data_IF_258151860483
#
_entry.id   IF_258151860483
#
_cell.length_a   1.000
_cell.length_b   1.000
_cell.length_c   1.000
_cell.angle_alpha   90.00
_cell.angle_beta   90.00
_cell.angle_gamma   90.00
#
_symmetry.space_group_name_H-M   'P 1'
#
loop_
_entity.id
_entity.type
_entity.pdbx_description
1 polymer ?
#
# COMPACT_ATOMS: atom_id res chain seq x y z
N UNK A 1 5.64 21.55 6.98
CA UNK A 1 5.42 20.64 7.66
C UNK A 1 4.36 20.00 7.90
N UNK A 2 3.41 20.69 7.45
CA UNK A 2 1.69 20.71 7.80
C UNK A 2 1.04 19.70 6.81
N UNK A 3 2.02 19.45 5.48
CA UNK A 3 0.86 18.61 4.35
C UNK A 3 1.11 17.31 5.14
N UNK A 4 2.33 16.36 5.45
CA UNK A 4 2.07 14.65 6.33
C UNK A 4 1.00 14.79 6.93
N UNK A 5 0.84 15.61 7.80
CA UNK A 5 -0.34 15.39 8.88
C UNK A 5 -1.51 15.16 8.43
N UNK A 6 -1.71 16.08 7.19
CA UNK A 6 -3.35 16.38 6.26
C UNK A 6 -3.46 14.97 5.79
N UNK A 7 -2.40 14.62 5.06
CA UNK A 7 -2.59 13.94 4.43
C UNK A 7 -2.83 12.21 5.31
N UNK A 8 -1.88 12.24 6.46
CA UNK A 8 -2.19 11.07 7.69
C UNK A 8 -3.75 10.98 7.85
N UNK A 9 -4.17 12.34 8.06
CA UNK A 9 -5.45 12.26 8.26
C UNK A 9 -7.00 11.40 7.22
N UNK A 10 -6.60 12.01 5.86
CA UNK A 10 -7.42 10.95 5.00
C UNK A 10 -7.37 9.84 5.43
N UNK A 11 -9.00 9.01 5.43
CA UNK A 11 -9.31 7.75 5.22
C UNK A 11 -8.67 6.88 4.40
N UNK A 12 -8.25 7.19 3.00
CA UNK A 12 -7.63 5.93 2.33
C UNK A 12 -6.10 5.67 2.76
N UNK A 13 -5.57 7.11 3.28
CA UNK A 13 -4.04 6.92 3.62
C UNK A 13 -3.96 5.89 5.00
N UNK A 14 -4.46 5.90 5.74
CA UNK A 14 -5.04 5.15 6.62
C UNK A 14 -5.50 4.02 6.35
N UNK A 15 -6.33 3.18 5.51
CA UNK A 15 -7.01 2.43 5.43
C UNK A 15 -5.47 1.39 4.52
N UNK A 16 -4.88 2.58 3.69
CA UNK A 16 -3.61 1.95 2.68
C UNK A 16 -2.71 1.90 4.15
N UNK A 17 -2.49 2.41 5.09
CA UNK A 17 -1.05 1.86 6.02
C UNK A 17 -1.67 0.78 6.76
N UNK A 18 -3.14 0.55 7.39
CA UNK A 18 -3.49 -0.39 7.81
C UNK A 18 -3.34 -1.88 7.09
N UNK A 19 -3.61 -1.88 5.89
CA UNK A 19 -3.40 -2.77 4.53
C UNK A 19 -1.74 -3.04 4.50
N UNK A 20 -1.06 -2.30 4.21
CA UNK A 20 0.33 -2.52 4.39
C UNK A 20 1.02 -3.19 5.48
N UNK A 21 0.46 -2.79 6.76
CA UNK A 21 0.98 -2.94 8.21
C UNK A 21 0.59 -4.71 8.66
N UNK A 22 -0.61 -5.15 8.05
CA UNK A 22 -1.26 -6.16 7.76
C UNK A 22 -0.37 -7.37 7.33
N UNK A 23 -0.19 -6.27 5.79
CA UNK A 23 0.15 -7.60 5.03
C UNK A 23 2.17 -7.83 5.66
N UNK A 24 2.64 -7.06 5.64
CA UNK A 24 3.97 -6.97 6.75
C UNK A 24 4.05 -7.84 7.77
N UNK A 25 2.95 -7.85 8.92
CA UNK A 25 3.06 -8.60 9.82
C UNK A 25 2.60 -10.24 9.11
N UNK A 26 1.77 -10.39 8.35
CA UNK A 26 1.52 -11.96 8.14
C UNK A 26 3.38 -12.34 7.18
N UNK A 27 3.76 -11.81 6.18
CA UNK A 27 5.19 -11.78 5.74
C UNK A 27 6.17 -12.07 7.16
N UNK A 28 6.11 -11.24 7.84
CA UNK A 28 7.23 -11.02 9.09
C UNK A 28 6.99 -12.96 9.92
N UNK A 29 5.44 -12.82 9.85
CA UNK A 29 5.08 -14.20 11.14
C UNK A 29 5.53 -15.48 10.08
N UNK A 30 5.08 -15.68 8.44
CA UNK A 30 5.51 -16.43 8.26
C UNK A 30 6.90 -16.74 7.84
N UNK A 31 7.56 -15.92 8.07
CA UNK A 31 9.42 -15.45 7.79
C UNK A 31 9.97 -16.44 8.92
N UNK A 32 9.50 -15.88 10.06
CA UNK A 32 9.94 -16.22 11.58
C UNK A 32 9.93 -17.36 12.16
N UNK A 33 8.77 -18.12 11.57
CA UNK A 33 8.17 -19.15 12.29
C UNK A 33 8.38 -20.74 11.45
N UNK A 34 9.76 -20.92 10.42
CA UNK A 34 9.90 -21.80 9.56
C UNK A 34 10.06 -23.65 10.19
N UNK A 35 10.21 -23.21 11.85
CA UNK A 35 10.57 -24.79 12.99
C UNK A 35 8.92 -25.13 12.81
N UNK A 36 8.13 -24.59 12.52
CA UNK A 36 6.41 -25.16 12.82
C UNK A 36 6.26 -26.50 11.83
N UNK A 37 6.12 -27.53 12.10
CA UNK A 37 5.61 -28.83 10.64
C UNK A 37 4.34 -28.35 10.14
N UNK A 38 3.48 -27.31 10.59
CA UNK A 38 2.66 -27.12 9.94
C UNK A 38 3.05 -25.89 8.86
N UNK A 39 4.74 -24.88 8.53
CA UNK A 39 4.67 -24.07 8.05
C UNK A 39 4.73 -24.38 6.61
N UNK A 40 4.91 -25.51 5.96
CA UNK A 40 4.47 -25.74 4.26
C UNK A 40 3.25 -25.25 4.29
N UNK A 41 2.40 -25.82 5.02
CA UNK A 41 0.54 -25.54 4.55
C UNK A 41 0.47 -24.17 4.48
N UNK A 42 0.79 -22.82 5.66
CA UNK A 42 0.33 -22.18 6.00
C UNK A 42 0.68 -21.26 4.69
N UNK A 43 2.00 -21.51 4.49
CA UNK A 43 2.71 -20.98 3.07
C UNK A 43 1.97 -20.63 2.18
N UNK A 44 2.07 -22.15 2.08
CA UNK A 44 1.00 -22.35 0.81
C UNK A 44 -0.14 -21.44 0.46
N UNK A 45 -1.05 -21.92 2.17
CA UNK A 45 -2.37 -21.43 2.12
C UNK A 45 -2.64 -19.91 1.85
N UNK A 46 -1.34 -19.08 2.55
CA UNK A 46 -1.49 -18.12 2.11
C UNK A 46 -0.57 -16.74 1.17
N UNK A 47 -0.20 -17.86 -0.30
CA UNK A 47 0.76 -17.45 -1.40
C UNK A 47 -0.68 -16.21 -2.09
N UNK A 48 -1.67 -16.90 -2.16
CA UNK A 48 -2.89 -16.02 -3.25
C UNK A 48 -3.19 -15.16 -2.42
N UNK A 49 -3.34 -15.02 -0.82
CA UNK A 49 -3.95 -13.95 -0.06
C UNK A 49 -2.77 -12.86 0.11
N UNK A 50 -1.49 -12.87 0.18
CA UNK A 50 -0.74 -12.24 0.52
C UNK A 50 -0.42 -11.49 -1.13
N UNK A 51 -0.52 -12.34 -2.31
CA UNK A 51 -0.11 -11.32 -3.35
C UNK A 51 -1.30 -10.61 -3.64
N UNK A 52 -2.79 -10.43 -3.22
CA UNK A 52 -4.11 -10.11 -3.77
C UNK A 52 -3.79 -8.62 -2.40
N UNK A 53 -3.38 -8.76 -1.35
CA UNK A 53 -3.32 -7.95 -0.52
C UNK A 53 -1.86 -6.76 -0.75
N UNK A 54 -0.67 -7.07 -1.71
CA UNK A 54 -0.14 -6.62 -1.57
C UNK A 54 -0.11 -5.52 -3.49
N UNK A 55 -1.36 -6.55 -4.32
CA UNK A 55 -1.49 -6.01 -5.12
C UNK A 55 -2.52 -5.09 -5.04
N UNK A 56 -3.73 -4.62 -4.01
CA UNK A 56 -4.29 -4.00 -3.29
C UNK A 56 -4.16 -2.57 -3.03
N UNK A 57 -2.54 -2.02 -2.14
CA UNK A 57 -1.81 -1.34 -1.98
C UNK A 57 -1.86 -0.53 -3.36
N UNK A 58 -1.08 -0.31 -3.89
CA UNK A 58 -1.11 0.36 -5.53
C UNK A 58 -2.42 0.83 -5.69
N UNK A 59 -3.32 0.33 -5.93
CA UNK A 59 -4.77 0.47 -6.11
C UNK A 59 -5.05 1.25 -5.59
N UNK A 60 -4.68 1.28 -4.32
CA UNK A 60 -5.81 2.11 -3.10
C UNK A 60 -4.94 3.52 -3.51
N UNK A 61 -3.66 3.50 -3.71
CA UNK A 61 -2.74 4.48 -3.69
C UNK A 61 -3.38 5.10 -4.77
N UNK A 62 -4.03 4.52 -5.97
CA UNK A 62 -4.61 5.00 -7.04
C UNK A 62 -6.41 5.56 -6.96
N UNK A 63 -6.82 5.35 -5.76
CA UNK A 63 -8.13 5.64 -5.42
C UNK A 63 -7.86 7.23 -4.79
N UNK A 64 -6.38 7.22 -3.76
CA UNK A 64 -6.60 8.19 -3.15
C UNK A 64 -6.00 9.12 -4.06
N UNK A 65 -5.67 9.13 -5.32
CA UNK A 65 -5.67 10.31 -6.30
C UNK A 65 -6.78 10.72 -6.81
N UNK A 66 -7.83 9.52 -6.91
CA UNK A 66 -9.35 10.09 -7.58
C UNK A 66 -9.66 10.83 -6.64
N UNK A 67 -10.05 10.72 -5.25
CA UNK A 67 -10.44 11.20 -4.37
C UNK A 67 -9.94 12.80 -4.14
N UNK A 68 -8.65 12.92 -3.89
CA UNK A 68 -7.84 14.03 -4.42
C UNK A 68 -8.26 14.86 -5.50
N UNK A 69 -8.35 14.30 -7.01
CA UNK A 69 -8.82 15.10 -7.92
C UNK A 69 -10.46 15.50 -7.67
N UNK A 70 -11.15 14.65 -7.00
CA UNK A 70 -12.70 14.82 -6.74
C UNK A 70 -12.66 16.12 -5.71
N UNK A 71 -12.07 16.24 -5.20
CA UNK A 71 -11.67 17.38 -3.72
C UNK A 71 -11.20 19.02 -4.30
N UNK A 72 -10.12 18.72 -5.49
CA UNK A 72 -9.91 19.91 -6.04
C UNK A 72 -10.97 20.39 -7.01
N UNK A 73 -11.40 19.63 -7.86
CA UNK A 73 -12.63 20.04 -8.22
C UNK A 73 -14.08 20.65 -7.84
N UNK A 74 -14.24 20.31 -6.55
CA UNK A 74 -14.92 20.59 -5.54
C UNK A 74 -14.55 22.12 -4.81
N UNK A 75 -13.11 22.51 -4.96
CA UNK A 75 -12.66 23.73 -3.82
C UNK A 75 -13.02 24.43 -5.57
N UNK A 76 -12.21 24.18 -6.70
CA UNK A 76 -12.12 25.19 -7.63
C UNK A 76 -13.94 25.57 -8.31
N UNK A 77 -15.19 25.16 -7.97
CA UNK A 77 -16.54 25.63 -8.27
C UNK A 77 -16.69 27.04 -6.98
N UNK A 78 -16.00 26.76 -5.74
CA UNK A 78 -15.91 27.87 -5.03
C UNK A 78 -15.38 29.06 -5.16
N UNK A 79 -13.89 28.91 -5.36
CA UNK A 79 -12.89 29.99 -5.16
C UNK A 79 -12.41 30.88 -7.06
N UNK A 80 -12.59 32.11 -6.58
CA UNK A 80 -12.33 32.81 -7.86
C UNK A 80 -11.21 32.34 -8.56
N UNK A 81 -11.43 33.04 -10.19
CA UNK A 81 -10.31 32.72 -11.06
C UNK A 81 -8.76 32.63 -10.39
N UNK A 82 -8.01 33.62 -9.82
CA UNK A 82 -7.27 33.72 -9.69
C UNK A 82 -6.82 32.96 -8.69
N UNK A 83 -7.62 32.31 -7.94
CA UNK A 83 -6.76 31.28 -6.68
C UNK A 83 -7.12 30.12 -7.10
N UNK A 84 -7.78 29.66 -8.31
CA UNK A 84 -8.08 28.63 -8.83
C UNK A 84 -6.75 27.74 -9.06
N UNK A 85 -5.44 28.39 -9.76
CA UNK A 85 -4.31 27.25 -10.07
C UNK A 85 -3.63 26.90 -8.91
N UNK A 86 -3.50 27.70 -7.64
CA UNK A 86 -2.99 27.16 -6.30
C UNK A 86 -3.23 26.36 -6.08
N UNK A 87 -4.81 26.47 -5.83
CA UNK A 87 -5.83 25.08 -5.45
C UNK A 87 -5.69 24.08 -5.96
N UNK A 88 -5.48 24.10 -7.23
CA UNK A 88 -5.21 22.99 -8.34
C UNK A 88 -4.11 22.80 -8.00
N UNK A 89 -2.98 22.84 -8.01
CA UNK A 89 -1.44 22.30 -8.26
C UNK A 89 -1.57 22.05 -6.28
N UNK A 90 -2.21 22.20 -5.51
CA UNK A 90 -2.08 21.42 -3.95
C UNK A 90 -3.12 20.15 -4.40
N UNK A 91 -3.91 20.60 -5.07
CA UNK A 91 -4.83 18.90 -5.07
C UNK A 91 -3.83 17.84 -5.71
N UNK A 92 -3.25 18.35 -6.68
CA UNK A 92 -2.55 17.17 -7.71
C UNK A 92 -1.72 16.91 -6.92
N UNK A 93 -0.53 17.67 -6.24
CA UNK A 93 0.07 17.37 -5.42
C UNK A 93 0.31 15.82 -3.99
N UNK A 94 -1.10 16.52 -3.53
CA UNK A 94 -1.25 15.72 -2.61
C UNK A 94 -1.83 14.20 -3.07
N UNK A 95 -2.66 14.34 -4.27
CA UNK A 95 -2.99 12.93 -4.57
C UNK A 95 -1.67 12.33 -5.39
N UNK A 96 -0.89 13.19 -5.69
CA UNK A 96 -0.07 12.18 -6.15
C UNK A 96 1.02 11.72 -5.24
N UNK A 97 1.61 12.19 -3.92
CA UNK A 97 1.70 11.65 -2.62
C UNK A 97 1.50 10.41 -2.37
N UNK A 98 -0.28 10.19 -2.60
CA UNK A 98 -1.14 8.97 -1.89
C UNK A 98 -0.57 7.92 -2.81
N UNK A 99 -0.43 8.14 -3.97
CA UNK A 99 -0.09 6.87 -4.89
C UNK A 99 1.43 6.35 -5.01
N UNK A 100 2.86 7.79 -4.80
CA UNK A 100 3.90 7.49 -4.04
C UNK A 100 3.80 6.47 -3.26
N UNK A 101 3.12 6.98 -1.90
CA UNK A 101 2.70 6.07 -0.67
C UNK A 101 2.99 4.38 -1.15
N UNK A 102 1.38 4.11 -1.70
CA UNK A 102 1.28 2.75 -2.56
C UNK A 102 2.44 1.95 -2.44
N UNK A 103 2.87 2.94 -3.97
CA UNK A 103 3.71 1.79 -4.92
C UNK A 103 5.38 1.75 -3.80
N UNK A 104 5.55 2.62 -2.71
CA UNK A 104 6.67 2.66 -1.80
C UNK A 104 6.45 1.32 -0.79
N UNK A 105 5.46 1.26 -0.60
CA UNK A 105 4.67 -0.14 0.39
C UNK A 105 5.00 -1.12 -0.28
N UNK A 106 4.26 -1.38 -1.66
CA UNK A 106 4.15 -2.72 -2.74
C UNK A 106 5.20 -2.71 -2.91
N UNK A 107 6.06 -2.59 -3.12
CA UNK A 107 7.74 -2.84 -4.00
C UNK A 107 8.60 -3.91 -3.11
N UNK A 108 8.52 -3.09 -1.72
CA UNK A 108 9.52 -3.83 -0.70
C UNK A 108 8.75 -5.31 -0.47
N UNK A 109 7.23 -5.54 -0.48
CA UNK A 109 6.43 -6.32 0.51
C UNK A 109 6.57 -7.38 -1.04
N UNK A 110 6.36 -7.05 -2.35
CA UNK A 110 6.14 -8.33 -3.74
C UNK A 110 8.13 -8.77 -3.25
N UNK A 111 8.87 -8.04 -3.05
CA UNK A 111 10.51 -8.51 -2.80
C UNK A 111 10.57 -9.39 -1.49
N UNK A 112 9.61 -8.82 -0.49
CA UNK A 112 9.81 -10.03 0.64
C UNK A 112 9.12 -11.31 0.28
N UNK A 113 7.64 -10.78 -0.07
CA UNK A 113 6.93 -12.47 -0.88
C UNK A 113 7.63 -13.38 -1.72
N UNK A 114 8.86 -12.82 -2.59
CA UNK A 114 9.46 -13.43 -3.07
C UNK A 114 10.81 -14.08 -2.46
N UNK A 115 10.94 -13.72 -1.39
CA UNK A 115 12.61 -14.32 -0.67
C UNK A 115 11.99 -15.34 0.05
N UNK A 116 10.95 -14.97 0.85
CA UNK A 116 9.82 -16.20 1.39
C UNK A 116 9.68 -17.56 0.61
N UNK A 117 9.16 -17.28 -0.63
CA UNK A 117 8.27 -18.15 -1.66
C UNK A 117 10.26 -18.98 -2.32
N UNK A 118 11.45 -18.01 -2.20
CA UNK A 118 12.71 -19.14 -2.39
C UNK A 118 12.82 -20.28 -0.88
N UNK A 119 12.93 -19.59 0.14
CA UNK A 119 12.76 -20.08 1.35
C UNK A 119 12.11 -21.57 1.05
N UNK A 120 11.06 -21.21 1.36
CA UNK A 120 9.79 -22.58 0.76
C UNK A 120 10.07 -23.30 0.17
N UNK A 121 10.62 -23.49 -1.60
CA UNK A 121 11.19 -23.61 -2.66
C UNK A 121 12.87 -24.61 -2.41
N UNK A 122 13.11 -24.28 -1.41
CA UNK A 122 14.68 -24.56 -1.29
C UNK A 122 14.61 -25.28 0.07
N UNK A 123 13.50 -25.75 1.15
CA UNK A 123 13.50 -26.79 1.84
C UNK A 123 12.57 -27.62 1.38
N UNK A 124 11.55 -27.75 0.12
CA UNK A 124 11.30 -28.80 -0.54
C UNK A 124 11.94 -29.53 -1.36
N UNK A 125 12.69 -28.86 -2.24
CA UNK A 125 13.91 -29.24 -2.58
C UNK A 125 14.70 -30.35 -1.68
N UNK A 126 15.09 -30.47 -1.06
CA UNK A 126 15.83 -31.16 -0.16
C UNK A 126 15.62 -32.37 0.64
N UNK A 127 13.61 -33.08 0.27
CA UNK A 127 13.43 -34.22 0.71
C UNK A 127 13.21 -34.57 -0.84
#
# INVERSE_FOLDING_TARGET
MTDITHILSNGVVLALLCIASLTYYIIFDLYSHPSRDDWETSVKNWQVALLALIAALPLLGLLGTIQGLLNTFELISIFDALNQQAVMSGGISSALITTKLGLVLAIPALIFRQLLLFKYKALRGVK
#
